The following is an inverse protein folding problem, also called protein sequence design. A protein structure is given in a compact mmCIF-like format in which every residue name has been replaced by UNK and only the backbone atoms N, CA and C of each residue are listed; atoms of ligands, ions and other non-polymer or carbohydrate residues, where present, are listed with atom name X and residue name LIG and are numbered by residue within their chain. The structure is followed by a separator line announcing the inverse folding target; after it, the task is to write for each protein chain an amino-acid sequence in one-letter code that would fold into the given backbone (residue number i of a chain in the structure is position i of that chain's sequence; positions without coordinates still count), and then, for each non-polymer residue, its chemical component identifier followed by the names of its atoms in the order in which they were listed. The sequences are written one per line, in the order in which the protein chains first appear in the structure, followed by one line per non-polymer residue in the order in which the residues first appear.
data_IF_590397339540
#
_entry.id   IF_590397339540
#
_cell.length_a   1.000
_cell.length_b   1.000
_cell.length_c   1.000
_cell.angle_alpha   90.00
_cell.angle_beta   90.00
_cell.angle_gamma   90.00
#
_symmetry.space_group_name_H-M   'P 1'
#
loop_
_entity.id
_entity.type
_entity.pdbx_description
1 polymer ?
#
# COMPACT_ATOMS: atom_id res chain seq x y z
N UNK A 1 14.01 -13.03 10.62
CA UNK A 1 12.95 -12.26 9.66
C UNK A 1 11.71 -12.30 10.42
N UNK A 2 11.11 -10.89 9.98
CA UNK A 2 9.55 -10.69 10.84
C UNK A 2 8.78 -11.50 9.91
N UNK A 3 7.73 -11.57 10.85
CA UNK A 3 6.14 -12.17 10.72
C UNK A 3 5.33 -11.42 10.07
N UNK A 4 4.30 -11.68 8.64
CA UNK A 4 3.30 -10.82 8.67
C UNK A 4 2.26 -10.55 9.27
N UNK A 5 1.23 -9.76 9.19
CA UNK A 5 -0.12 -9.89 9.89
C UNK A 5 -0.71 -11.01 9.44
N UNK A 6 -1.68 -11.69 11.20
CA UNK A 6 -2.42 -13.16 10.68
C UNK A 6 -3.19 -12.91 9.22
N UNK A 7 -3.66 -12.00 8.93
CA UNK A 7 -4.86 -11.60 7.90
C UNK A 7 -4.45 -11.59 6.74
N UNK A 8 -2.64 -11.65 5.99
CA UNK A 8 -2.34 -11.69 4.69
C UNK A 8 -1.05 -12.74 4.84
N UNK A 9 -1.07 -14.05 4.75
CA UNK A 9 0.23 -14.46 4.83
C UNK A 9 0.62 -14.81 3.39
N UNK A 10 0.88 -14.01 2.44
CA UNK A 10 1.22 -14.48 0.98
C UNK A 10 3.30 -14.22 0.93
N UNK A 11 3.43 -12.75 1.62
CA UNK A 11 4.96 -12.54 1.85
C UNK A 11 5.28 -13.70 2.88
N UNK A 12 4.77 -14.40 3.40
CA UNK A 12 5.44 -15.95 4.03
C UNK A 12 5.99 -16.93 2.65
N UNK A 13 5.07 -17.16 1.81
CA UNK A 13 5.18 -18.05 0.03
C UNK A 13 5.83 -17.92 0.03
N UNK A 14 6.38 -15.39 0.13
CA UNK A 14 7.68 -15.55 -0.85
C UNK A 14 8.74 -15.88 -0.03
N UNK A 15 9.12 -15.82 1.02
CA UNK A 15 10.17 -16.09 1.92
C UNK A 15 10.11 -17.81 2.12
N UNK A 16 9.24 -18.12 1.80
CA UNK A 16 9.32 -19.92 2.07
C UNK A 16 10.12 -20.48 0.27
N UNK A 17 9.62 -19.48 -0.71
CA UNK A 17 10.00 -19.60 -1.73
C UNK A 17 11.72 -19.49 -2.35
N UNK A 18 12.06 -18.44 -1.45
CA UNK A 18 13.60 -17.98 -1.23
C UNK A 18 14.10 -18.90 -0.26
N UNK A 19 13.86 -19.33 0.72
CA UNK A 19 14.32 -20.38 1.69
C UNK A 19 14.57 -21.33 1.12
N UNK A 20 14.21 -22.03 -0.08
CA UNK A 20 14.31 -22.89 -1.01
C UNK A 20 14.84 -23.15 -2.04
N UNK A 21 15.01 -21.82 -2.29
CA UNK A 21 16.17 -21.67 -3.56
C UNK A 21 17.97 -21.79 -2.97
N UNK A 22 18.59 -22.57 -3.90
CA UNK A 22 19.99 -22.55 -4.27
C UNK A 22 20.59 -21.22 -4.48
N UNK A 23 21.95 -21.40 -4.02
CA UNK A 23 22.94 -20.28 -4.38
C UNK A 23 22.45 -19.36 -5.73
N UNK A 24 22.00 -20.40 -6.68
CA UNK A 24 22.58 -19.61 -8.25
C UNK A 24 20.96 -19.59 -8.56
N UNK A 25 19.46 -20.02 -7.78
CA UNK A 25 18.30 -20.16 -8.03
C UNK A 25 17.23 -19.42 -8.04
N UNK A 26 16.49 -19.46 -9.24
CA UNK A 26 15.70 -18.24 -9.57
C UNK A 26 14.29 -18.88 -8.90
N UNK A 27 13.11 -17.94 -8.79
CA UNK A 27 11.91 -18.19 -8.38
C UNK A 27 11.12 -16.98 -9.58
N UNK A 28 10.01 -17.62 -9.73
CA UNK A 28 8.28 -16.86 -10.28
C UNK A 28 7.37 -16.90 -9.04
N UNK A 29 6.76 -15.98 -8.33
CA UNK A 29 5.82 -16.41 -7.42
C UNK A 29 4.58 -15.34 -7.72
N UNK A 30 3.44 -15.76 -8.08
CA UNK A 30 2.51 -15.24 -8.22
C UNK A 30 1.56 -14.82 -7.44
N UNK A 31 1.10 -13.28 -7.10
CA UNK A 31 0.19 -12.53 -5.94
C UNK A 31 -0.87 -11.95 -6.46
N UNK A 32 -1.33 -11.44 -5.55
CA UNK A 32 -2.20 -10.14 -5.75
C UNK A 32 -1.41 -8.61 -5.63
N UNK A 33 -1.93 -7.65 -5.64
CA UNK A 33 -0.91 -6.45 -4.94
C UNK A 33 -0.64 -5.96 -3.66
N UNK A 34 -1.71 -6.95 -2.85
CA UNK A 34 -1.52 -6.85 -1.38
C UNK A 34 0.32 -6.55 -1.04
N UNK A 35 0.85 -7.66 -1.34
CA UNK A 35 2.40 -7.58 -0.91
C UNK A 35 3.31 -6.55 -1.47
N UNK A 36 3.00 -5.49 -2.24
CA UNK A 36 3.22 -4.42 -2.94
C UNK A 36 3.50 -3.68 -1.82
N UNK A 37 2.31 -3.25 -1.40
CA UNK A 37 2.08 -2.14 -0.10
C UNK A 37 1.39 -2.30 0.95
N UNK A 38 1.03 -3.44 1.57
CA UNK A 38 0.53 -3.81 2.86
C UNK A 38 1.58 -3.50 3.57
N UNK A 39 0.89 -3.10 5.02
CA UNK A 39 1.41 -2.74 6.55
C UNK A 39 2.14 -1.72 6.10
N UNK A 40 2.23 -0.93 7.63
CA UNK A 40 3.31 0.38 7.79
C UNK A 40 4.62 0.44 7.82
N UNK A 41 5.40 0.81 8.30
CA UNK A 41 6.98 1.21 7.98
C UNK A 41 7.80 -0.11 9.15
N UNK A 42 7.01 -0.13 10.32
CA UNK A 42 7.38 -1.17 11.35
C UNK A 42 6.28 -2.56 11.23
N UNK A 43 5.62 -2.74 10.43
CA UNK A 43 5.31 -3.99 10.76
C UNK A 43 6.19 -4.93 9.81
N UNK A 44 5.67 -6.00 9.87
CA UNK A 44 6.11 -7.56 9.64
C UNK A 44 6.15 -7.48 7.73
N UNK A 45 5.64 -7.38 6.87
CA UNK A 45 5.28 -7.08 5.55
C UNK A 45 6.23 -6.09 5.59
N UNK A 46 6.44 -5.09 5.99
CA UNK A 46 7.52 -3.65 5.51
C UNK A 46 8.84 -4.53 5.74
N UNK A 47 8.98 -5.17 6.76
CA UNK A 47 10.31 -5.98 6.87
C UNK A 47 10.75 -7.08 6.14
N UNK A 48 10.04 -7.50 5.58
CA UNK A 48 9.90 -8.39 4.50
C UNK A 48 9.96 -8.43 3.69
N UNK A 49 9.60 -6.61 3.03
CA UNK A 49 10.27 -6.16 2.10
C UNK A 49 11.59 -5.90 1.79
N UNK A 50 12.09 -5.08 2.91
CA UNK A 50 13.28 -4.60 3.51
C UNK A 50 13.96 -5.37 3.51
N UNK A 51 14.06 -6.67 3.85
CA UNK A 51 14.90 -8.07 4.02
C UNK A 51 14.90 -8.41 2.16
N UNK A 52 13.97 -8.64 1.60
CA UNK A 52 14.23 -9.05 -0.11
C UNK A 52 14.82 -8.27 -0.72
N UNK A 53 14.99 -7.30 -0.44
CA UNK A 53 15.52 -5.83 -1.38
C UNK A 53 16.80 -5.46 -0.70
N UNK A 54 17.10 -5.33 0.83
CA UNK A 54 18.28 -5.43 1.02
C UNK A 54 19.52 -6.19 0.84
N UNK A 55 18.64 -7.69 0.58
CA UNK A 55 19.87 -8.52 0.25
C UNK A 55 19.24 -8.85 -1.27
N UNK A 56 19.10 -7.76 -2.32
CA UNK A 56 19.08 -7.76 -3.57
C UNK A 56 18.68 -9.06 -4.58
N UNK A 57 17.80 -9.11 -3.96
CA UNK A 57 16.86 -10.96 -4.38
C UNK A 57 15.75 -10.59 -5.28
N UNK A 58 15.11 -9.69 -5.26
CA UNK A 58 14.32 -9.22 -6.35
C UNK A 58 14.70 -9.02 -7.35
N UNK A 59 14.42 -9.26 -8.73
CA UNK A 59 15.11 -8.48 -9.88
C UNK A 59 13.85 -8.50 -10.91
N UNK A 60 13.02 -8.47 -10.98
CA UNK A 60 11.75 -7.89 -11.51
C UNK A 60 10.05 -8.16 -10.63
N UNK A 61 9.23 -7.52 -11.26
CA UNK A 61 7.87 -7.51 -10.81
C UNK A 61 7.35 -7.36 -12.11
N UNK A 62 6.61 -7.82 -12.42
CA UNK A 62 5.33 -8.19 -13.88
C UNK A 62 4.02 -7.77 -13.61
N UNK A 63 3.45 -6.53 -13.32
CA UNK A 63 2.15 -6.48 -13.70
C UNK A 63 1.27 -7.11 -14.90
N UNK A 64 0.35 -8.31 -14.78
CA UNK A 64 -0.67 -8.74 -15.54
C UNK A 64 -2.01 -8.48 -15.48
N UNK A 65 -2.71 -8.14 -16.69
CA UNK A 65 -4.30 -7.72 -16.37
C UNK A 65 -5.45 -8.65 -15.44
N UNK A 66 -6.22 -7.39 -14.94
CA UNK A 66 -7.46 -8.26 -14.42
C UNK A 66 -7.97 -9.55 -15.10
N UNK A 67 -8.81 -10.17 -14.55
CA UNK A 67 -9.88 -10.92 -14.92
C UNK A 67 -8.78 -12.21 -15.87
N UNK A 68 -7.99 -12.24 -15.43
CA UNK A 68 -6.79 -13.75 -15.51
C UNK A 68 -7.18 -15.00 -15.24
N UNK A 69 -8.40 -15.42 -13.51
CA UNK A 69 -8.28 -16.33 -13.20
C UNK A 69 -9.62 -16.68 -13.14
N UNK A 70 -10.12 -18.11 -12.83
CA UNK A 70 -11.15 -18.05 -12.84
C UNK A 70 -12.29 -17.49 -11.60
N UNK A 71 -11.93 -17.46 -10.31
CA UNK A 71 -12.40 -17.28 -9.23
C UNK A 71 -12.22 -15.85 -9.18
N UNK A 72 -11.32 -15.04 -9.41
CA UNK A 72 -11.09 -13.63 -8.84
C UNK A 72 -10.58 -12.40 -10.41
N UNK A 73 -11.29 -11.39 -10.28
CA UNK A 73 -11.15 -10.57 -10.89
C UNK A 73 -9.77 -9.17 -10.95
N UNK A 74 -9.29 -9.61 -10.05
CA UNK A 74 -8.44 -8.35 -9.63
C UNK A 74 -7.35 -8.80 -10.28
N UNK A 75 -5.74 -7.78 -10.05
CA UNK A 75 -5.10 -7.53 -10.79
C UNK A 75 -3.69 -8.47 -10.00
N UNK A 76 -3.03 -8.99 -11.11
CA UNK A 76 -2.14 -9.97 -10.50
C UNK A 76 -0.75 -9.72 -11.01
N UNK A 77 0.14 -9.94 -10.06
CA UNK A 77 2.12 -9.81 -9.96
C UNK A 77 2.70 -10.84 -10.31
N UNK A 78 3.29 -11.13 -11.10
CA UNK A 78 4.50 -12.29 -11.00
C UNK A 78 5.86 -11.70 -10.35
N UNK A 79 6.24 -11.80 -9.16
CA UNK A 79 7.11 -11.41 -8.76
C UNK A 79 8.59 -12.62 -9.06
N UNK A 80 9.67 -12.02 -9.74
CA UNK A 80 10.77 -12.79 -10.22
C UNK A 80 11.95 -12.12 -9.11
N UNK A 81 12.42 -13.49 -8.93
CA UNK A 81 13.56 -13.86 -7.35
C UNK A 81 14.60 -14.22 -7.93
N UNK A 82 16.00 -13.65 -7.90
CA UNK A 82 17.04 -14.49 -8.39
C UNK A 82 18.36 -13.94 -7.39
N UNK A 83 18.86 -15.09 -6.71
CA UNK A 83 20.01 -14.56 -5.83
C UNK A 83 21.41 -14.79 -6.95
N UNK A 84 21.69 -15.14 -8.10
CA UNK A 84 22.92 -14.62 -8.75
C UNK A 84 22.48 -13.89 -10.08
N UNK A 85 22.07 -12.16 -9.61
CA UNK A 85 21.44 -11.62 -10.70
C UNK A 85 22.81 -11.49 -11.71
N UNK A 86 22.62 -11.26 -13.10
CA UNK A 86 23.71 -10.44 -13.71
C UNK A 86 24.32 -8.86 -13.39
N UNK A 87 25.46 -8.81 -13.70
CA UNK A 87 26.21 -7.52 -13.13
C UNK A 87 25.36 -6.15 -13.72
N UNK A 88 24.63 -5.81 -15.03
CA UNK A 88 23.63 -5.41 -15.22
C UNK A 88 22.30 -5.17 -13.93
N UNK A 89 22.06 -6.44 -13.42
CA UNK A 89 20.97 -6.22 -12.72
C UNK A 89 21.01 -5.96 -11.56
N UNK A 90 22.28 -6.25 -10.75
CA UNK A 90 22.83 -5.85 -9.37
C UNK A 90 21.96 -4.93 -9.14
N UNK A 91 21.42 -4.84 -7.60
CA UNK A 91 20.85 -3.62 -7.05
C UNK A 91 20.20 -2.92 -7.85
N UNK A 92 19.31 -3.66 -8.60
CA UNK A 92 17.64 -3.31 -9.44
C UNK A 92 17.02 -3.95 -9.63
N UNK A 93 15.71 -3.02 -9.31
CA UNK A 93 14.42 -3.99 -9.71
C UNK A 93 13.75 -3.39 -10.76
N UNK A 94 13.45 -4.45 -12.08
CA UNK A 94 12.56 -3.62 -12.99
C UNK A 94 11.23 -4.46 -12.86
N UNK A 95 10.52 -2.68 -13.08
CA UNK A 95 8.60 -3.10 -13.62
C UNK A 95 8.81 -3.06 -14.46
N UNK A 96 7.84 -4.43 -14.85
CA UNK A 96 6.74 -4.35 -16.19
C UNK A 96 5.54 -4.26 -16.33
N UNK A 97 4.91 -3.33 -17.19
CA UNK A 97 3.73 -2.97 -17.09
C UNK A 97 2.92 -3.77 -17.98
N UNK A 98 2.56 -4.78 -17.80
CA UNK A 98 1.82 -5.46 -19.11
C UNK A 98 0.56 -5.62 -18.98
N UNK A 99 -0.03 -4.30 -18.10
CA UNK A 99 -1.72 -4.61 -18.15
C UNK A 99 -2.43 -4.74 -18.78
N UNK A 100 -2.04 -4.30 -20.19
CA UNK A 100 -2.87 -4.43 -21.85
C UNK A 100 -2.36 -5.37 -22.37
N UNK A 101 -1.51 -6.45 -22.42
CA UNK A 101 -0.81 -7.21 -23.14
C UNK A 101 -1.46 -8.34 -22.71
N UNK A 102 -3.28 -8.52 -23.56
CA UNK A 102 -4.25 -9.51 -23.45
C UNK A 102 -4.75 -9.60 -25.00
N UNK A 103 -4.86 -10.72 -24.86
CA UNK A 103 -6.32 -11.18 -25.65
C UNK A 103 -7.93 -11.42 -24.94
N UNK A 104 -8.93 -10.72 -25.27
CA UNK A 104 -9.96 -10.74 -24.72
C UNK A 104 -10.32 -12.43 -25.57
N UNK A 105 -11.06 -13.35 -24.04
CA UNK A 105 -11.78 -14.72 -24.48
C UNK A 105 -12.81 -14.61 -25.17
N UNK A 106 -13.18 -15.29 -26.09
CA UNK A 106 -14.51 -15.21 -26.87
C UNK A 106 -16.03 -15.42 -26.03
N UNK A 107 -15.68 -16.85 -24.70
CA UNK A 107 -16.67 -17.06 -23.72
C UNK A 107 -15.83 -16.87 -22.24
N UNK A 108 -16.44 -15.99 -21.39
CA UNK A 108 -15.96 -15.78 -20.34
C UNK A 108 -15.93 -17.72 -19.55
N UNK A 109 -14.90 -17.87 -18.78
CA UNK A 109 -14.86 -18.79 -17.61
C UNK A 109 -14.99 -18.66 -16.45
N UNK A 110 -16.10 -18.27 -16.00
CA UNK A 110 -16.20 -17.85 -14.16
C UNK A 110 -15.84 -16.64 -14.79
N UNK A 111 -14.73 -15.70 -13.83
CA UNK A 111 -14.52 -14.10 -13.55
C UNK A 111 -13.34 -14.40 -14.72
N UNK A 112 -12.84 -15.06 -15.57
CA UNK A 112 -11.62 -15.34 -16.00
C UNK A 112 -12.07 -14.62 -17.99
N UNK A 113 -11.99 -13.69 -18.09
CA UNK A 113 -11.78 -12.69 -19.56
C UNK A 113 -10.99 -12.35 -20.17
N UNK A 114 -9.76 -12.56 -20.02
CA UNK A 114 -8.16 -12.22 -20.74
C UNK A 114 -7.56 -13.51 -20.48
N UNK A 115 -6.50 -13.67 -21.49
CA UNK A 115 -5.67 -14.52 -21.84
C UNK A 115 -4.32 -13.69 -22.31
N UNK A 116 -3.15 -14.37 -22.09
CA UNK A 116 -2.05 -14.30 -22.70
C UNK A 116 -1.58 -14.91 -23.76
N UNK A 117 -1.78 -14.56 -25.31
CA UNK A 117 -1.28 -15.00 -26.83
C UNK A 117 0.14 -14.72 -26.69
N UNK A 118 0.39 -16.14 -27.30
CA UNK A 118 2.24 -16.24 -27.56
C UNK A 118 2.44 -15.11 -27.80
N UNK A 119 2.25 -14.10 -28.71
CA UNK A 119 2.77 -13.06 -28.67
C UNK A 119 2.95 -11.80 -27.44
N UNK A 120 1.70 -12.12 -26.74
CA UNK A 120 1.64 -10.98 -25.43
C UNK A 120 2.95 -11.70 -25.09
N UNK A 121 3.53 -12.83 -24.62
CA UNK A 121 4.16 -13.47 -23.84
C UNK A 121 5.36 -13.46 -24.49
N UNK A 122 5.72 -13.51 -25.67
CA UNK A 122 6.89 -12.84 -26.36
C UNK A 122 7.49 -11.34 -26.31
N UNK A 123 6.39 -10.34 -26.46
CA UNK A 123 6.44 -8.72 -25.80
C UNK A 123 7.22 -8.84 -24.69
N UNK A 124 6.62 -9.51 -23.22
CA UNK A 124 6.98 -9.23 -21.87
C UNK A 124 8.21 -9.89 -21.82
N UNK A 125 8.57 -11.04 -22.56
CA UNK A 125 10.23 -11.58 -22.52
C UNK A 125 11.13 -10.88 -22.88
N UNK A 126 10.64 -10.26 -23.87
CA UNK A 126 11.58 -9.18 -24.77
C UNK A 126 11.62 -8.25 -23.52
N UNK A 127 10.99 -7.46 -23.55
CA UNK A 127 10.67 -6.39 -22.30
C UNK A 127 11.42 -6.92 -21.09
N UNK A 128 11.36 -8.25 -20.49
CA UNK A 128 12.14 -8.30 -19.25
C UNK A 128 13.31 -8.82 -19.70
N UNK A 129 13.73 -9.39 -21.31
CA UNK A 129 15.79 -9.63 -21.34
C UNK A 129 16.54 -8.17 -21.65
N UNK A 130 15.72 -7.42 -22.67
CA UNK A 130 15.90 -5.88 -23.10
C UNK A 130 16.55 -5.50 -22.04
N UNK A 131 15.88 -5.18 -20.97
CA UNK A 131 16.26 -4.77 -19.64
C UNK A 131 16.88 -2.96 -20.46
N UNK A 132 15.95 -2.15 -20.75
CA UNK A 132 15.86 -1.01 -21.34
C UNK A 132 14.60 -0.29 -20.54
N UNK A 133 14.90 0.83 -20.21
CA UNK A 133 13.28 1.81 -19.73
C UNK A 133 12.42 2.22 -20.80
N UNK A 134 11.01 2.05 -21.03
CA UNK A 134 10.27 2.55 -22.09
C UNK A 134 9.00 2.86 -21.26
N UNK A 135 8.04 2.80 -22.01
CA UNK A 135 6.48 3.42 -21.53
C UNK A 135 5.85 2.40 -20.47
N UNK A 136 6.43 1.15 -20.66
CA UNK A 136 5.67 -0.16 -20.18
C UNK A 136 6.93 -0.73 -18.95
N UNK A 137 8.34 -0.72 -19.22
CA UNK A 137 9.65 -0.74 -18.20
C UNK A 137 10.00 0.21 -17.77
N UNK A 138 10.13 -0.07 -16.54
CA UNK A 138 11.01 1.69 -15.23
C UNK A 138 11.87 0.32 -14.53
N UNK A 139 13.07 0.84 -14.27
CA UNK A 139 14.41 0.03 -13.83
C UNK A 139 14.43 0.95 -12.54
N UNK A 140 14.09 0.47 -11.35
CA UNK A 140 14.90 1.39 -10.11
C UNK A 140 15.98 0.77 -9.38
N UNK A 141 17.06 1.39 -8.78
CA UNK A 141 17.79 1.14 -7.75
C UNK A 141 17.04 1.08 -6.59
N UNK A 142 17.91 -0.57 -5.73
CA UNK A 142 16.50 -0.59 -4.65
C UNK A 142 16.73 0.22 -3.73
N UNK A 143 17.62 0.70 -3.20
CA UNK A 143 17.93 2.20 -2.79
C UNK A 143 16.39 3.08 -2.66
N UNK A 144 16.00 3.20 -3.95
CA UNK A 144 14.91 4.27 -4.32
C UNK A 144 13.14 3.50 -3.38
N UNK A 145 13.71 2.34 -3.09
CA UNK A 145 12.45 1.90 -2.19
C UNK A 145 12.40 1.68 -0.52
N UNK A 146 14.07 2.08 -0.37
CA UNK A 146 13.91 2.66 1.26
C UNK A 146 13.97 3.76 1.55
N UNK A 147 12.92 3.79 2.72
CA UNK A 147 12.44 5.44 2.85
C UNK A 147 12.50 5.47 4.26
N UNK A 148 12.53 7.14 5.24
CA UNK A 148 12.30 6.88 6.49
C UNK A 148 10.50 7.16 6.98
N UNK A 149 9.87 7.05 7.36
CA UNK A 149 8.61 7.83 7.73
C UNK A 149 8.79 8.71 8.92
N UNK A 150 8.76 9.83 8.95
CA UNK A 150 8.90 10.97 10.23
C UNK A 150 6.94 11.03 10.20
N UNK A 151 6.38 11.59 12.00
CA UNK A 151 5.50 12.00 11.87
C UNK A 151 6.04 13.52 12.31
N UNK A 152 5.34 14.54 11.92
CA UNK A 152 5.39 15.90 12.02
C UNK A 152 3.96 16.18 13.00
N UNK A 153 4.23 16.63 14.19
CA UNK A 153 3.38 17.28 14.52
C UNK A 153 3.37 18.64 14.87
N UNK A 154 2.25 18.87 14.36
CA UNK A 154 2.07 20.74 14.37
C UNK A 154 0.95 20.89 15.44
N UNK A 155 1.49 21.51 16.52
CA UNK A 155 0.34 21.90 17.64
C UNK A 155 -0.96 22.44 16.49
N UNK A 156 -2.17 22.17 17.58
CA UNK A 156 -3.43 22.24 17.08
C UNK A 156 -3.52 23.88 16.95
N UNK A 157 -3.12 24.94 15.93
CA UNK A 157 -3.81 25.76 15.91
C UNK A 157 -5.41 26.31 15.44
N UNK A 158 -6.03 25.78 16.72
CA UNK A 158 -7.50 26.52 16.83
C UNK A 158 -7.61 27.49 17.45
N UNK A 159 -8.33 28.27 17.10
CA UNK A 159 -8.93 29.52 16.87
C UNK A 159 -10.71 29.47 17.08
N UNK A 160 -11.20 29.60 18.12
CA UNK A 160 -12.79 29.44 18.29
C UNK A 160 -13.22 30.59 18.86
N UNK A 161 -14.17 31.51 18.10
CA UNK A 161 -14.65 32.15 18.87
C UNK A 161 -16.12 31.58 18.85
N UNK A 162 -16.78 32.23 20.27
CA UNK A 162 -18.34 31.60 20.98
C UNK A 162 -18.99 32.62 19.95
N UNK A 163 -19.78 31.99 19.25
CA UNK A 163 -20.91 32.39 18.85
C UNK A 163 -22.10 32.41 18.61
N UNK A 164 -23.14 33.03 18.78
CA UNK A 164 -24.57 32.17 18.31
C UNK A 164 -24.25 30.86 17.44
N UNK A 165 -24.03 31.32 16.22
CA UNK A 165 -23.67 30.22 15.64
C UNK A 165 -23.34 29.27 16.15
N UNK A 166 -22.20 28.91 16.42
CA UNK A 166 -21.29 27.99 17.18
C UNK A 166 -21.48 27.28 18.39
N UNK A 167 -22.39 28.31 19.09
CA UNK A 167 -23.55 27.59 20.20
C UNK A 167 -24.67 26.32 19.90
N UNK A 168 -25.43 27.04 18.98
CA UNK A 168 -26.32 25.98 17.85
C UNK A 168 -25.97 25.10 17.17
N UNK A 169 -24.95 25.00 16.76
CA UNK A 169 -23.66 23.86 16.20
C UNK A 169 -23.34 23.37 17.51
N UNK A 170 -23.07 23.58 18.20
CA UNK A 170 -22.36 22.34 19.82
C UNK A 170 -23.55 22.08 19.96
N UNK A 171 -25.04 22.90 20.38
CA UNK A 171 -26.45 21.61 21.14
C UNK A 171 -26.49 20.59 19.95
N UNK A 172 -26.92 20.83 18.43
CA UNK A 172 -27.06 20.04 17.52
C UNK A 172 -25.99 18.88 17.50
N UNK A 173 -25.07 18.97 18.10
CA UNK A 173 -23.80 18.54 17.58
C UNK A 173 -24.14 16.27 18.53
N UNK A 174 -24.28 15.48 17.74
CA UNK A 174 -24.86 14.23 18.45
C UNK A 174 -24.06 13.86 19.71
N UNK A 175 -22.87 14.25 19.98
CA UNK A 175 -21.96 13.92 20.97
C UNK A 175 -22.76 14.95 22.02
N UNK A 176 -22.45 16.12 21.89
CA UNK A 176 -22.25 17.32 22.95
C UNK A 176 -23.56 17.75 23.13
N UNK A 177 -24.77 16.87 22.32
CA UNK A 177 -26.08 16.94 23.00
C UNK A 177 -27.05 16.52 23.86
N UNK A 178 -26.08 15.24 24.75
CA UNK A 178 -26.20 14.65 25.49
C UNK A 178 -25.31 14.71 26.61
N UNK A 179 -24.45 15.73 26.04
CA UNK A 179 -23.97 16.72 27.93
C UNK A 179 -24.20 18.08 27.84
N UNK A 180 -25.78 18.02 27.25
CA UNK A 180 -25.72 19.55 26.74
C UNK A 180 -26.86 19.74 27.93
N UNK A 181 -27.06 20.14 28.91
CA UNK A 181 -28.07 20.51 30.22
C UNK A 181 -28.29 21.67 30.09
N UNK A 182 -29.99 21.79 29.58
CA UNK A 182 -30.74 23.57 29.52
C UNK A 182 -31.34 24.08 30.09
N UNK A 183 -31.29 23.33 31.47
CA UNK A 183 -31.61 23.93 32.91
C UNK A 183 -30.23 24.71 33.91
N UNK A 184 -28.90 24.29 33.43
CA UNK A 184 -27.92 24.47 33.86
C UNK A 184 -27.43 25.85 32.71
N UNK A 185 -27.70 25.70 31.47
CA UNK A 185 -27.34 26.59 30.56
C UNK A 185 -28.34 28.14 31.25
N UNK A 186 -29.78 27.71 31.29
CA UNK A 186 -30.65 28.89 31.53
C UNK A 186 -29.51 29.13 32.95
N UNK A 187 -29.33 29.09 34.25
CA UNK A 187 -28.71 29.47 35.49
C UNK A 187 -28.09 29.97 34.99
N UNK A 188 -27.00 29.62 34.18
CA UNK A 188 -25.57 30.20 33.88
C UNK A 188 -25.67 31.51 33.36
N UNK A 189 -26.88 31.77 32.46
CA UNK A 189 -26.87 32.77 31.74
C UNK A 189 -28.05 34.12 32.68
N UNK A 190 -28.59 33.87 33.68
CA UNK A 190 -28.77 34.29 34.90
C UNK A 190 -28.20 34.80 35.51
N UNK A 191 -26.77 34.08 35.74
CA UNK A 191 -25.84 34.59 36.60
C UNK A 191 -25.30 36.31 36.21
N UNK A 192 -24.89 37.52 37.08
CA UNK A 192 -24.35 38.06 37.05
C UNK A 192 -22.86 37.84 36.37
N UNK A 193 -22.35 38.83 35.51
CA UNK A 193 -21.20 38.36 34.68
C UNK A 193 -19.89 39.02 35.96
N UNK A 194 -19.01 37.63 36.27
CA UNK A 194 -18.28 37.51 37.53
C UNK A 194 -17.13 38.96 37.39
N UNK A 195 -17.11 39.62 38.39
CA UNK A 195 -15.58 40.78 37.82
C UNK A 195 -14.55 40.07 37.67
N UNK A 196 -13.38 40.71 36.97
CA UNK A 196 -11.75 40.61 35.95
C UNK A 196 -11.04 40.26 37.57
N UNK A 197 -12.03 40.54 38.74
CA UNK A 197 -10.77 40.12 39.97
C UNK A 197 -11.13 38.56 40.63
N UNK A 198 -12.09 38.28 39.86
CA UNK A 198 -12.57 36.69 40.52
C UNK A 198 -12.30 35.74 39.36
N UNK A 199 -12.21 36.08 38.27
CA UNK A 199 -11.55 34.88 37.32
C UNK A 199 -9.78 34.64 37.45
N UNK A 200 -9.20 35.66 38.93
CA UNK A 200 -7.92 34.84 38.44
C UNK A 200 -7.69 34.51 40.44
N UNK A 201 -8.01 33.39 40.46
CA UNK A 201 -8.81 32.86 41.69
C UNK A 201 -8.81 31.00 40.78
#
# INVERSE_FOLDING_TARGET
VATPGTGDAQLLFHLHGLAKLEENGRAAIISNGSPLFSGGTSSGESQIRRYILENDLLEAIIALPGQFFYNTGIGIYIWIYNKNKSPERQNKVQFIDATEEFVPLRKSLGQKRRELSQDNIRQILKWYNDFKENDHVKIFDKEEFLYREYTVMQPLQRSGRITEETIEKAKSAPFLAKLFDEYQYQELLEMEPRSAKEEKK
#
